data_IF_218008120851
#
_entry.id   IF_218008120851
#
_cell.length_a   1.000
_cell.length_b   1.000
_cell.length_c   1.000
_cell.angle_alpha   90.00
_cell.angle_beta   90.00
_cell.angle_gamma   90.00
#
_symmetry.space_group_name_H-M   'P 1'
#
loop_
_entity.id
_entity.type
_entity.pdbx_description
1 polymer ?
#
# COMPACT_ATOMS: atom_id res chain seq x y z
N UNK A 1 -11.38 -5.77 9.78
CA UNK A 1 -11.25 -7.21 10.31
C UNK A 1 -10.08 -7.90 9.97
N UNK A 2 -9.50 -8.39 10.91
CA UNK A 2 -8.15 -9.34 11.11
C UNK A 2 -8.62 -10.51 11.48
N UNK A 3 -8.29 -11.26 9.57
CA UNK A 3 -8.11 -12.44 9.78
C UNK A 3 -6.64 -12.98 9.71
N UNK A 4 -6.18 -13.63 10.75
CA UNK A 4 -4.92 -14.82 10.47
C UNK A 4 -3.66 -13.16 10.89
N UNK A 5 -3.78 -12.62 11.38
CA UNK A 5 -2.74 -11.24 11.74
C UNK A 5 -2.83 -10.47 10.53
N UNK A 6 -3.11 -10.77 9.39
CA UNK A 6 -3.48 -10.26 8.47
C UNK A 6 -4.90 -8.93 8.15
N UNK A 7 -4.09 -7.45 8.05
CA UNK A 7 -5.04 -6.69 8.27
C UNK A 7 -5.94 -6.21 6.77
N UNK A 8 -7.12 -6.95 6.54
CA UNK A 8 -7.73 -6.59 5.01
C UNK A 8 -7.66 -5.25 5.62
N UNK A 9 -7.72 -4.04 4.71
CA UNK A 9 -8.23 -3.18 4.51
C UNK A 9 -8.84 -3.26 2.66
N UNK A 10 -10.15 -3.31 3.07
CA UNK A 10 -11.20 -3.17 2.18
C UNK A 10 -11.83 -1.98 1.66
N UNK A 11 -10.86 -1.82 0.31
CA UNK A 11 -11.26 -0.35 0.22
C UNK A 11 -12.20 0.08 -1.55
N UNK A 12 -13.13 -0.54 -1.72
CA UNK A 12 -13.86 -0.75 -2.28
C UNK A 12 -14.43 1.01 -3.18
N UNK A 13 -14.44 1.44 -2.12
CA UNK A 13 -14.61 3.09 -2.31
C UNK A 13 -13.97 4.23 -2.00
N UNK A 14 -12.55 3.78 -1.22
CA UNK A 14 -11.28 4.89 -0.35
C UNK A 14 -10.78 5.04 -1.54
N UNK A 15 -10.82 5.95 -2.29
CA UNK A 15 -8.88 6.85 -3.10
C UNK A 15 -8.37 6.95 -1.80
N UNK A 16 -8.55 6.80 -0.25
CA UNK A 16 -7.80 7.81 1.01
C UNK A 16 -6.36 7.44 1.00
N UNK A 17 -5.62 7.33 0.32
CA UNK A 17 -4.17 7.80 1.07
C UNK A 17 -3.72 7.79 2.36
N UNK A 18 -4.66 9.01 2.88
CA UNK A 18 -4.57 9.10 4.44
C UNK A 18 -4.84 7.71 4.95
N UNK A 19 -5.88 7.30 4.96
CA UNK A 19 -6.45 6.09 5.66
C UNK A 19 -5.42 4.47 5.67
N UNK A 20 -4.64 4.55 4.65
CA UNK A 20 -3.44 3.63 4.38
C UNK A 20 -2.66 4.14 5.24
N UNK A 21 -1.77 4.87 4.96
CA UNK A 21 -1.16 5.93 5.79
C UNK A 21 -1.20 6.12 7.15
N UNK A 22 -2.47 6.31 7.59
CA UNK A 22 -2.74 6.41 9.25
C UNK A 22 -2.49 4.55 9.57
N UNK A 23 -3.11 3.62 9.11
CA UNK A 23 -2.91 2.44 9.33
C UNK A 23 -1.64 1.74 9.66
N UNK A 24 -0.75 2.25 8.68
CA UNK A 24 0.81 1.65 8.16
C UNK A 24 1.52 2.52 9.49
N UNK A 25 0.89 4.15 10.11
CA UNK A 25 1.60 3.92 11.28
C UNK A 25 1.08 3.46 12.45
N UNK A 26 0.15 3.18 12.93
CA UNK A 26 -0.45 2.47 13.79
C UNK A 26 0.53 1.36 14.05
N UNK A 27 1.37 0.61 13.09
CA UNK A 27 2.19 -0.43 13.48
C UNK A 27 3.12 -0.66 13.54
N UNK A 28 3.73 -1.25 14.79
CA UNK A 28 5.21 -0.91 15.63
C UNK A 28 6.08 -2.16 14.81
N UNK A 29 5.24 -2.71 13.80
CA UNK A 29 6.06 -4.29 14.01
C UNK A 29 5.96 -3.92 11.92
N UNK A 30 6.99 -4.62 11.06
CA UNK A 30 6.65 -5.11 9.57
C UNK A 30 6.06 -5.43 9.42
N UNK A 31 4.68 -5.00 8.33
CA UNK A 31 4.00 -5.92 7.95
C UNK A 31 3.78 -6.12 6.52
N UNK A 32 3.03 -7.17 6.12
CA UNK A 32 2.61 -7.77 4.54
C UNK A 32 0.98 -7.02 4.43
N UNK A 33 1.73 -5.75 3.00
CA UNK A 33 0.66 -5.06 2.04
C UNK A 33 0.13 -5.66 1.07
N UNK A 34 -1.00 -5.43 1.01
CA UNK A 34 -1.91 -6.30 0.10
C UNK A 34 -2.36 -4.98 -0.68
N UNK A 35 -1.95 -3.92 -1.75
CA UNK A 35 -2.76 -3.04 -2.28
C UNK A 35 -2.81 -3.25 -3.60
N UNK A 36 -4.10 -3.05 -4.06
CA UNK A 36 -4.46 -3.13 -5.86
C UNK A 36 -5.94 -2.67 -5.75
N UNK A 37 -6.32 -2.41 -6.95
CA UNK A 37 -7.39 -1.87 -7.58
C UNK A 37 -7.51 -1.41 -8.96
N UNK A 38 -8.89 -0.53 -9.20
CA UNK A 38 -9.39 -0.09 -10.80
C UNK A 38 -8.31 1.48 -10.23
N UNK A 39 -7.43 1.79 -11.25
CA UNK A 39 -6.60 2.82 -11.34
C UNK A 39 -7.37 3.74 -11.08
N UNK A 40 -7.51 5.19 -11.11
CA UNK A 40 -8.58 6.06 -10.70
C UNK A 40 -7.58 7.53 -10.61
N UNK A 41 -5.81 7.43 -11.21
CA UNK A 41 -4.84 8.60 -10.87
C UNK A 41 -5.03 9.17 -10.21
N UNK A 42 -4.55 8.04 -9.13
CA UNK A 42 -4.21 8.03 -7.75
C UNK A 42 -2.82 8.60 -7.64
N UNK A 43 -2.10 9.25 -6.97
CA UNK A 43 -0.57 9.43 -6.75
C UNK A 43 -0.30 8.92 -5.40
N UNK A 44 0.64 7.93 -5.76
CA UNK A 44 0.86 6.89 -4.71
C UNK A 44 2.13 7.28 -3.79
N UNK A 45 2.62 8.55 -4.74
CA UNK A 45 4.49 9.31 -4.30
C UNK A 45 4.16 8.55 -2.57
N UNK A 46 3.33 9.62 -1.59
CA UNK A 46 3.48 9.40 -0.59
C UNK A 46 3.32 8.51 0.74
N UNK A 47 3.09 7.38 0.01
CA UNK A 47 3.02 5.95 0.67
C UNK A 47 4.69 5.43 0.62
N UNK A 48 5.35 5.77 -0.52
CA UNK A 48 6.77 4.98 -0.84
C UNK A 48 7.49 4.78 0.50
N UNK A 49 7.74 6.10 1.06
CA UNK A 49 8.69 6.22 2.76
C UNK A 49 7.95 5.10 3.12
N UNK A 50 6.95 5.21 3.44
CA UNK A 50 5.98 3.76 4.90
C UNK A 50 5.36 2.60 3.99
N UNK A 51 6.43 2.79 3.07
CA UNK A 51 5.70 1.06 2.33
C UNK A 51 7.61 0.49 2.48
N UNK A 52 8.64 1.82 2.48
CA UNK A 52 9.78 0.96 2.47
C UNK A 52 10.37 1.29 4.08
N UNK A 53 9.78 1.78 4.95
CA UNK A 53 9.74 1.54 6.37
C UNK A 53 9.27 0.75 6.84
N UNK A 54 8.07 0.16 6.97
CA UNK A 54 6.99 -0.89 7.12
C UNK A 54 6.66 -2.07 6.66
N UNK A 55 6.29 -2.14 5.38
CA UNK A 55 6.30 -3.10 4.46
C UNK A 55 7.08 -4.06 4.15
N UNK A 56 7.20 -5.42 4.67
CA UNK A 56 7.65 -6.25 4.65
C UNK A 56 8.04 -6.72 2.89
N UNK A 57 6.80 -7.64 2.81
CA UNK A 57 6.30 -7.78 1.78
C UNK A 57 5.23 -6.88 0.95
N UNK A 58 4.65 -6.67 -0.30
CA UNK A 58 4.38 -5.55 -1.04
C UNK A 58 3.40 -6.52 -1.96
N UNK A 59 2.06 -7.32 -2.45
CA UNK A 59 1.28 -7.73 -2.64
C UNK A 59 0.86 -7.15 -3.84
N UNK A 60 0.77 -6.77 -4.83
CA UNK A 60 0.04 -5.89 -6.11
C UNK A 60 -0.84 -6.52 -6.37
N UNK A 61 -2.08 -6.15 -6.82
CA UNK A 61 -3.21 -6.69 -7.26
C UNK A 61 -4.01 -5.82 -8.27
N UNK A 62 -4.58 -6.15 -9.27
CA UNK A 62 -5.14 -5.20 -10.23
C UNK A 62 -4.39 -4.31 -11.32
N UNK A 63 -5.03 -3.57 -11.31
CA UNK A 63 -5.04 -2.22 -12.51
C UNK A 63 -3.65 -1.27 -12.14
N UNK A 64 -3.80 -0.87 -10.86
CA UNK A 64 -2.37 -0.24 -10.43
C UNK A 64 -0.86 -0.55 -10.13
N UNK A 65 -0.95 -2.11 -10.26
CA UNK A 65 0.34 -2.78 -10.32
C UNK A 65 1.19 -2.02 -11.11
N UNK A 66 1.17 -1.73 -12.34
CA UNK A 66 2.43 -0.82 -12.74
C UNK A 66 2.44 0.37 -12.10
N UNK A 67 2.21 1.31 -12.01
CA UNK A 67 2.18 2.66 -11.18
C UNK A 67 2.79 2.02 -9.34
N UNK A 68 2.19 0.88 -8.80
CA UNK A 68 3.26 0.67 -7.91
C UNK A 68 4.79 0.28 -8.21
N UNK A 69 4.62 -0.47 -9.44
CA UNK A 69 6.12 -0.91 -9.62
C UNK A 69 7.22 0.38 -9.67
N UNK A 70 6.29 0.98 -10.52
CA UNK A 70 7.14 2.39 -11.01
C UNK A 70 7.98 3.36 -10.00
N UNK A 71 6.45 3.43 -9.05
CA UNK A 71 6.81 4.09 -7.66
C UNK A 71 8.21 3.62 -6.87
N UNK A 72 8.11 2.41 -7.07
CA UNK A 72 8.99 1.42 -6.21
C UNK A 72 10.65 1.23 -6.54
N UNK A 73 10.59 1.51 -8.42
CA UNK A 73 11.39 0.71 -9.08
C UNK A 73 12.44 2.40 -9.52
N UNK A 74 11.50 3.16 -9.31
CA UNK A 74 12.31 4.77 -8.48
C UNK A 74 13.05 4.58 -7.95
N UNK A 75 13.46 3.84 -6.74
CA UNK A 75 14.15 4.28 -5.47
C UNK A 75 15.60 3.03 -5.92
N UNK A 76 15.58 2.46 -7.19
CA UNK A 76 16.71 1.64 -7.57
C UNK A 76 17.62 2.80 -8.47
N UNK A 77 18.43 3.35 -8.13
CA UNK A 77 19.60 4.63 -8.78
C UNK A 77 20.31 4.76 -7.81
#
# INVERSE_FOLDING_TARGET
RTVRGIDFINDSKGTNIGSVRKSLSTFDRPVILIVGGKDKDTDFQPLKPLIQEKVKHLILIGETRPKFRDLLNASIS
#
